data_IF_008624972603
#
_entry.id   IF_008624972603
#
_cell.length_a   1.000
_cell.length_b   1.000
_cell.length_c   1.000
_cell.angle_alpha   90.00
_cell.angle_beta   90.00
_cell.angle_gamma   90.00
#
_symmetry.space_group_name_H-M   'P 1'
#
loop_
_entity.id
_entity.type
_entity.pdbx_description
1 polymer ?
#
# COMPACT_ATOMS: atom_id res chain seq x y z
N UNK A 1 -11.62 14.88 -56.71
CA UNK A 1 -10.77 14.53 -55.95
C UNK A 1 -10.30 15.05 -54.56
N UNK A 2 -12.54 14.99 -53.85
CA UNK A 2 -12.57 14.81 -52.16
C UNK A 2 -12.28 13.59 -51.94
N UNK A 3 -12.62 12.67 -52.36
CA UNK A 3 -12.75 11.02 -51.77
C UNK A 3 -11.34 10.50 -51.55
N UNK A 4 -10.39 10.86 -52.35
CA UNK A 4 -9.19 9.87 -51.96
C UNK A 4 -8.51 10.26 -50.82
N UNK A 5 -8.56 11.82 -50.54
CA UNK A 5 -8.33 12.48 -49.55
C UNK A 5 -8.83 12.33 -48.15
N UNK A 6 -9.88 11.71 -48.22
CA UNK A 6 -10.85 10.94 -46.87
C UNK A 6 -11.24 9.64 -46.81
N UNK A 7 -10.34 8.98 -47.48
CA UNK A 7 -10.02 7.66 -47.55
C UNK A 7 -8.29 7.59 -46.57
N UNK A 8 -7.38 8.33 -47.40
CA UNK A 8 -6.58 8.12 -46.59
C UNK A 8 -6.41 8.78 -45.29
N UNK A 9 -7.19 9.94 -44.93
CA UNK A 9 -6.75 10.38 -43.78
C UNK A 9 -7.70 9.32 -42.40
N UNK A 10 -8.72 8.72 -42.71
CA UNK A 10 -9.49 7.68 -42.34
C UNK A 10 -8.65 6.29 -41.75
N UNK A 11 -7.40 5.93 -43.15
CA UNK A 11 -6.62 4.64 -43.06
C UNK A 11 -5.27 5.61 -41.78
N UNK A 12 -4.85 6.50 -42.14
CA UNK A 12 -3.61 7.27 -41.19
C UNK A 12 -4.72 7.05 -39.28
N UNK A 13 -5.81 7.64 -38.82
CA UNK A 13 -6.50 7.60 -37.93
C UNK A 13 -6.41 5.88 -37.65
N UNK A 14 -6.96 4.98 -38.59
CA UNK A 14 -6.58 3.94 -38.15
C UNK A 14 -5.91 2.92 -37.23
N UNK A 15 -4.50 3.49 -38.15
CA UNK A 15 -3.47 2.81 -38.34
C UNK A 15 -2.57 3.41 -36.50
N UNK A 16 -2.55 4.57 -36.54
CA UNK A 16 -2.43 4.81 -35.39
C UNK A 16 -3.14 4.83 -34.06
N UNK A 17 -4.53 4.55 -34.21
CA UNK A 17 -5.05 3.90 -33.04
C UNK A 17 -4.59 2.02 -32.64
N UNK A 18 -4.16 1.78 -33.76
CA UNK A 18 -3.53 0.28 -33.88
C UNK A 18 -2.28 0.10 -33.25
N UNK A 19 -1.24 1.14 -33.32
CA UNK A 19 -0.27 1.07 -32.94
C UNK A 19 -0.24 1.75 -31.71
N UNK A 20 -1.30 2.86 -31.38
CA UNK A 20 -1.72 3.29 -29.90
C UNK A 20 -1.96 1.62 -28.63
N UNK A 21 -2.85 1.55 -29.27
CA UNK A 21 -3.14 -0.01 -28.60
C UNK A 21 -2.67 -0.74 -28.58
N UNK A 22 -1.51 -1.22 -29.44
CA UNK A 22 -0.45 -2.03 -29.52
C UNK A 22 0.64 -1.36 -28.29
N UNK A 23 0.93 -0.60 -28.20
CA UNK A 23 1.84 0.10 -27.18
C UNK A 23 1.84 -0.06 -25.84
N UNK A 24 -0.13 0.37 -25.69
CA UNK A 24 -0.55 0.28 -24.27
C UNK A 24 -0.94 -0.59 -23.73
N UNK A 25 -0.94 -1.93 -25.12
CA UNK A 25 -1.44 -3.48 -24.36
C UNK A 25 0.05 -4.67 -23.51
N UNK A 26 1.37 -3.93 -24.32
CA UNK A 26 2.68 -4.46 -23.94
C UNK A 26 2.76 -4.55 -22.42
N UNK A 27 1.92 -3.86 -21.26
CA UNK A 27 2.41 -4.58 -20.04
C UNK A 27 2.19 -5.58 -19.15
N UNK A 28 2.89 -6.97 -19.68
CA UNK A 28 2.81 -8.07 -19.33
C UNK A 28 3.20 -7.74 -17.64
N UNK A 29 2.06 -8.08 -16.81
CA UNK A 29 2.18 -8.18 -15.51
C UNK A 29 3.02 -9.47 -15.23
N UNK A 30 4.13 -9.44 -14.94
CA UNK A 30 5.03 -10.15 -14.17
C UNK A 30 4.33 -10.67 -12.80
N UNK A 31 3.72 -12.01 -13.13
CA UNK A 31 2.83 -12.51 -11.91
C UNK A 31 4.10 -13.10 -11.04
N UNK A 32 4.35 -12.35 -9.92
CA UNK A 32 5.48 -13.05 -8.64
C UNK A 32 4.77 -14.31 -8.65
N UNK A 33 5.63 -15.01 -7.89
CA UNK A 33 5.07 -16.39 -7.29
C UNK A 33 5.00 -16.13 -5.52
N UNK A 34 3.65 -16.25 -5.50
CA UNK A 34 3.33 -15.96 -3.76
C UNK A 34 4.28 -17.20 -2.81
N UNK A 35 5.01 -16.09 -2.33
CA UNK A 35 5.81 -16.84 -0.80
C UNK A 35 5.26 -17.94 -0.36
N UNK A 36 5.40 -19.00 0.10
CA UNK A 36 4.64 -19.58 0.91
C UNK A 36 5.88 -19.43 2.24
N UNK A 37 5.54 -19.81 3.35
CA UNK A 37 6.30 -19.63 5.26
C UNK A 37 7.49 -20.20 5.02
N UNK A 38 8.48 -19.30 4.81
CA UNK A 38 10.31 -19.46 4.90
C UNK A 38 11.06 -18.87 3.56
N UNK A 39 10.01 -17.92 2.59
CA UNK A 39 10.78 -17.68 1.69
C UNK A 39 11.57 -16.12 1.94
N UNK A 40 12.74 -16.00 1.62
CA UNK A 40 12.71 -14.42 1.52
C UNK A 40 12.07 -13.59 1.09
N UNK A 41 11.54 -12.35 2.09
CA UNK A 41 10.81 -11.42 1.52
C UNK A 41 11.43 -10.37 0.51
N UNK A 42 11.14 -10.24 -0.74
CA UNK A 42 10.99 -9.65 -1.57
C UNK A 42 10.94 -8.09 -1.53
N UNK A 43 11.67 -7.08 -1.46
CA UNK A 43 11.75 -5.84 -1.25
C UNK A 43 11.99 -5.00 -2.77
N UNK A 44 10.99 -4.10 -3.72
CA UNK A 44 10.59 -2.94 -4.91
C UNK A 44 11.38 -1.65 -3.87
N UNK A 45 11.50 -0.92 -4.66
CA UNK A 45 11.36 0.62 -5.03
C UNK A 45 10.47 1.53 -5.53
N UNK A 46 9.78 2.11 -4.27
CA UNK A 46 8.53 3.22 -4.14
C UNK A 46 9.53 4.67 -4.96
N UNK A 47 9.10 5.25 -6.11
CA UNK A 47 9.72 6.21 -6.40
C UNK A 47 8.93 7.11 -6.82
N UNK A 48 8.47 8.61 -6.12
CA UNK A 48 7.85 9.61 -6.84
C UNK A 48 8.69 10.83 -7.21
N UNK A 49 8.73 10.99 -8.93
CA UNK A 49 9.96 11.89 -9.22
C UNK A 49 9.51 13.22 -8.90
N UNK A 50 8.41 13.47 -8.60
CA UNK A 50 7.55 14.91 -8.94
C UNK A 50 7.57 15.36 -7.30
N UNK A 51 8.19 14.93 -6.05
CA UNK A 51 7.97 15.02 -4.69
C UNK A 51 9.15 14.76 -4.25
N UNK A 52 10.09 13.53 -5.26
CA UNK A 52 11.43 13.38 -4.74
C UNK A 52 11.72 12.55 -3.69
N UNK A 53 9.98 11.57 -3.65
CA UNK A 53 10.16 10.95 -2.69
C UNK A 53 11.00 9.02 -2.86
N UNK A 54 11.61 8.62 -2.14
CA UNK A 54 11.85 7.33 -2.55
C UNK A 54 12.07 6.50 -1.31
N UNK A 55 11.57 5.27 -1.05
CA UNK A 55 11.99 4.53 0.36
C UNK A 55 11.56 3.13 -0.51
N UNK A 56 11.37 1.75 0.30
CA UNK A 56 12.32 0.86 0.08
C UNK A 56 10.64 -0.29 0.92
N UNK A 57 9.69 -1.39 0.02
CA UNK A 57 8.78 -1.59 0.80
C UNK A 57 8.76 -3.20 0.34
N UNK A 58 8.34 -4.06 1.20
CA UNK A 58 8.29 -5.84 0.79
C UNK A 58 6.86 -5.92 -0.11
N UNK A 59 7.25 -6.63 -0.97
CA UNK A 59 6.26 -6.96 -2.25
C UNK A 59 4.78 -7.76 -1.55
N UNK A 60 5.33 -8.35 -0.58
CA UNK A 60 4.25 -9.31 0.18
C UNK A 60 5.07 -8.75 1.58
N UNK A 61 3.49 -9.41 2.23
CA UNK A 61 3.91 -9.29 4.31
C UNK A 61 4.30 -10.47 4.70
N UNK A 62 4.65 -11.66 3.64
CA UNK A 62 4.82 -13.31 4.71
C UNK A 62 4.18 -13.74 4.84
N UNK A 63 2.54 -13.66 5.13
CA UNK A 63 1.12 -13.64 5.82
C UNK A 63 0.53 -14.83 4.98
N UNK A 64 -0.45 -15.47 5.35
CA UNK A 64 -1.09 -16.35 4.23
C UNK A 64 -2.59 -16.04 4.29
N UNK A 65 -2.87 -15.49 5.55
CA UNK A 65 -4.22 -14.99 5.62
C UNK A 65 -4.39 -13.32 5.03
N UNK A 66 -3.41 -12.83 5.98
CA UNK A 66 -3.42 -11.42 5.68
C UNK A 66 -2.50 -10.60 4.33
N UNK A 67 -3.32 -9.91 3.86
CA UNK A 67 -2.80 -9.26 2.65
C UNK A 67 -2.59 -7.83 2.89
N UNK A 68 -1.77 -7.57 1.86
CA UNK A 68 -1.61 -5.86 1.72
C UNK A 68 -2.52 -5.52 0.69
N UNK A 69 -3.25 -4.48 0.80
CA UNK A 69 -4.16 -3.88 0.30
C UNK A 69 -4.00 -2.01 0.14
N UNK A 70 -4.13 -1.33 -1.41
CA UNK A 70 -3.31 -0.51 -1.71
C UNK A 70 -1.96 -0.11 -1.15
N UNK A 71 -1.44 -1.13 -1.58
CA UNK A 71 -0.12 -1.06 -1.78
C UNK A 71 0.88 -0.95 -3.12
N UNK A 72 2.03 -0.27 -3.01
CA UNK A 72 2.69 0.10 -1.89
C UNK A 72 2.10 1.09 -1.22
N UNK A 73 2.80 1.56 0.36
CA UNK A 73 2.24 2.51 0.61
C UNK A 73 1.98 3.77 -0.06
N UNK A 74 1.04 4.61 0.14
CA UNK A 74 1.19 6.46 -0.42
C UNK A 74 1.73 7.07 0.37
N UNK A 75 2.88 7.73 0.30
CA UNK A 75 3.77 8.66 0.71
C UNK A 75 3.02 10.25 0.63
N UNK A 76 2.74 11.45 1.44
CA UNK A 76 2.91 12.29 1.50
C UNK A 76 3.76 12.85 2.14
N UNK A 77 4.46 13.99 2.22
CA UNK A 77 5.47 15.28 2.73
C UNK A 77 4.41 16.22 3.18
N UNK A 78 4.24 16.86 4.18
CA UNK A 78 3.76 17.93 4.74
C UNK A 78 4.73 18.65 5.54
N UNK A 79 5.01 19.95 5.43
CA UNK A 79 5.51 21.30 5.70
C UNK A 79 4.71 21.39 7.43
N UNK A 80 4.99 20.67 8.70
CA UNK A 80 4.64 20.74 9.94
C UNK A 80 5.57 19.54 10.57
N UNK A 81 6.19 20.20 11.67
CA UNK A 81 6.64 19.47 12.49
C UNK A 81 5.97 18.14 12.96
N UNK A 82 6.66 16.65 13.52
CA UNK A 82 5.68 16.04 13.83
C UNK A 82 5.34 16.34 15.12
N UNK A 83 3.99 15.64 15.29
CA UNK A 83 3.11 15.93 16.44
C UNK A 83 2.45 14.76 16.54
N UNK A 84 1.66 14.27 17.46
CA UNK A 84 0.80 13.04 17.65
C UNK A 84 -0.09 13.47 18.59
N UNK A 85 -1.52 13.76 18.00
CA UNK A 85 -2.37 13.83 19.01
C UNK A 85 -3.31 12.93 18.64
N UNK A 86 -3.44 11.73 20.24
CA UNK A 86 -4.24 10.50 20.51
C UNK A 86 -5.35 10.74 21.01
N UNK A 87 -6.02 9.83 20.17
CA UNK A 87 -7.71 9.82 20.64
C UNK A 87 -8.27 9.16 19.57
N UNK A 88 -9.77 9.14 19.47
CA UNK A 88 -11.03 8.16 18.65
C UNK A 88 -11.04 6.32 19.01
N UNK A 89 -11.42 5.53 18.41
CA UNK A 89 -11.87 4.62 18.59
C UNK A 89 -11.57 3.76 17.08
N UNK A 90 -10.60 2.98 17.09
CA UNK A 90 -10.26 2.22 15.32
C UNK A 90 -11.94 1.43 14.75
N UNK A 91 -12.94 1.48 15.24
CA UNK A 91 -14.09 0.96 14.65
C UNK A 91 -15.33 1.45 14.59
N UNK A 92 -14.86 3.32 15.37
CA UNK A 92 -15.44 4.82 14.92
C UNK A 92 -14.87 4.93 13.30
N UNK A 93 -15.93 5.85 13.11
CA UNK A 93 -15.99 5.73 11.42
C UNK A 93 -14.68 7.17 11.07
N UNK A 94 -13.98 7.40 11.93
CA UNK A 94 -12.76 8.60 12.79
C UNK A 94 -11.70 7.85 12.71
N UNK A 95 -11.41 6.52 12.91
CA UNK A 95 -10.46 5.84 13.34
C UNK A 95 -10.41 6.04 15.24
N UNK A 96 -8.90 5.20 14.92
CA UNK A 96 -8.39 5.90 16.38
C UNK A 96 -6.98 5.96 15.67
N UNK A 97 -6.26 7.00 16.51
CA UNK A 97 -4.85 7.08 16.64
C UNK A 97 -4.32 7.04 18.03
N UNK A 98 -2.93 7.14 18.31
CA UNK A 98 -2.22 6.55 19.04
C UNK A 98 -0.90 6.66 18.71
N UNK A 99 -0.03 6.91 19.69
CA UNK A 99 1.36 7.39 19.58
C UNK A 99 2.12 6.12 19.61
N UNK A 100 2.72 5.19 18.94
CA UNK A 100 3.73 4.08 18.99
C UNK A 100 5.16 4.19 18.89
N UNK A 101 5.97 3.62 19.74
CA UNK A 101 7.28 3.68 19.58
C UNK A 101 7.35 2.35 18.37
N UNK A 102 8.59 2.06 18.02
CA UNK A 102 9.20 0.70 17.82
C UNK A 102 10.87 1.52 17.40
N UNK A 103 11.13 0.37 17.78
CA UNK A 103 12.72 0.48 17.58
C UNK A 103 13.02 1.94 17.79
N UNK A 104 12.81 3.04 19.01
CA UNK A 104 13.12 4.10 19.10
C UNK A 104 12.57 5.10 18.65
N UNK A 105 12.11 4.91 17.36
CA UNK A 105 11.11 5.44 16.13
C UNK A 105 9.59 5.87 16.81
N UNK A 106 9.53 7.13 16.73
CA UNK A 106 7.92 7.37 17.12
C UNK A 106 7.25 7.72 15.72
N UNK A 107 5.79 6.75 16.00
CA UNK A 107 5.18 6.71 14.76
C UNK A 107 3.98 7.31 15.54
N UNK A 108 3.01 8.37 14.13
CA UNK A 108 1.54 8.63 15.07
C UNK A 108 1.03 7.45 14.10
N UNK A 109 -0.03 6.21 14.65
CA UNK A 109 -0.64 5.44 14.12
C UNK A 109 -2.05 5.68 14.38
N UNK A 110 -2.81 5.77 13.35
CA UNK A 110 -4.24 6.42 12.97
C UNK A 110 -4.64 5.02 12.44
N UNK A 111 -5.93 3.92 12.58
CA UNK A 111 -6.76 2.83 11.79
C UNK A 111 -8.09 3.37 11.79
N UNK A 112 -8.17 2.85 11.13
CA UNK A 112 -9.80 2.24 10.84
C UNK A 112 -10.06 0.87 10.34
N UNK A 113 -11.27 0.51 11.01
CA UNK A 113 -11.21 -0.82 10.71
C UNK A 113 -12.51 -1.28 9.96
N UNK A 114 -12.88 -1.83 9.12
CA UNK A 114 -13.87 -1.88 8.20
C UNK A 114 -14.70 -3.09 7.51
N UNK A 115 -15.32 -3.85 8.19
CA UNK A 115 -15.72 -5.02 7.32
C UNK A 115 -16.87 -5.14 6.39
N UNK A 116 -16.77 -5.81 4.94
CA UNK A 116 -16.67 -5.65 4.18
C UNK A 116 -16.63 -7.07 3.34
N UNK A 117 -17.97 -7.52 2.33
CA UNK A 117 -17.70 -8.76 1.55
C UNK A 117 -16.95 -9.80 2.29
N UNK A 118 -17.16 -10.29 3.21
CA UNK A 118 -16.60 -11.12 4.11
C UNK A 118 -15.00 -11.05 4.48
N UNK A 119 -14.17 -9.94 4.65
CA UNK A 119 -13.37 -9.36 5.22
C UNK A 119 -13.35 -8.26 5.70
N UNK A 120 -12.50 -8.22 6.56
CA UNK A 120 -12.07 -7.03 7.83
C UNK A 120 -10.70 -6.07 6.79
N UNK A 121 -11.18 -4.83 6.21
CA UNK A 121 -10.11 -4.60 5.61
C UNK A 121 -9.31 -3.33 7.30
N UNK A 122 -8.17 -2.82 7.40
CA UNK A 122 -7.78 -2.08 8.01
C UNK A 122 -6.86 -1.01 7.55
N UNK A 123 -7.38 0.02 7.04
CA UNK A 123 -6.64 1.27 6.45
C UNK A 123 -5.41 2.06 7.86
N UNK A 124 -4.96 2.04 7.64
CA UNK A 124 -3.23 2.82 8.29
C UNK A 124 -3.13 4.14 7.46
N UNK A 125 -2.78 4.93 8.72
CA UNK A 125 -2.17 6.00 8.24
C UNK A 125 -1.08 6.28 9.55
N UNK A 126 0.42 6.46 8.78
CA UNK A 126 1.51 6.19 9.68
C UNK A 126 1.95 7.46 9.44
N UNK A 127 1.95 8.87 10.65
CA UNK A 127 3.10 9.77 10.51
C UNK A 127 4.52 9.56 11.33
N UNK A 128 5.37 10.05 10.77
CA UNK A 128 6.46 10.22 10.99
C UNK A 128 7.67 11.55 10.86
N UNK A 129 8.57 11.94 11.41
CA UNK A 129 9.11 12.73 11.14
C UNK A 129 10.64 12.15 9.77
N UNK A 130 10.34 13.51 9.20
CA UNK A 130 11.65 13.32 7.80
C UNK A 130 12.31 14.17 7.93
N UNK A 131 12.41 15.67 9.29
CA UNK A 131 13.08 16.42 9.21
C UNK A 131 12.63 17.57 10.69
N UNK A 132 13.52 18.42 10.95
CA UNK A 132 13.06 19.53 12.15
C UNK A 132 11.18 19.71 11.78
N UNK A 133 10.97 20.46 10.73
CA UNK A 133 9.93 20.98 10.48
C UNK A 133 9.52 20.43 9.86
N UNK A 134 9.31 19.08 9.41
CA UNK A 134 8.20 18.38 8.30
C UNK A 134 8.31 16.88 8.75
N UNK A 135 6.85 16.34 8.06
CA UNK A 135 6.66 14.93 8.45
C UNK A 135 6.18 14.24 7.24
N UNK A 136 6.39 13.09 7.66
CA UNK A 136 6.27 12.24 6.61
C UNK A 136 4.44 11.94 6.82
N UNK A 137 3.72 11.11 6.07
CA UNK A 137 2.23 9.81 5.96
C UNK A 137 2.47 8.77 5.06
N UNK A 138 2.83 8.04 5.69
CA UNK A 138 2.25 6.82 4.89
C UNK A 138 0.88 6.22 4.92
N UNK A 139 0.45 6.23 4.51
CA UNK A 139 -1.21 5.77 3.95
C UNK A 139 -1.01 4.30 3.13
N UNK A 140 -1.45 3.03 3.70
CA UNK A 140 -1.93 1.82 2.68
C UNK A 140 -3.46 1.35 3.82
N UNK A 141 -3.83 0.16 3.28
CA UNK A 141 -4.57 -0.56 3.67
C UNK A 141 -4.57 -2.13 3.78
N UNK A 142 -4.61 -3.13 4.96
CA UNK A 142 -4.26 -4.37 4.90
C UNK A 142 -5.88 -4.79 5.13
N UNK A 143 -5.75 -6.36 4.47
CA UNK A 143 -7.22 -7.15 4.33
C UNK A 143 -6.90 -8.26 5.15
N UNK A 144 -8.04 -8.71 5.65
CA UNK A 144 -8.14 -10.06 6.15
C UNK A 144 -9.36 -10.55 5.62
N UNK A 145 -9.56 -11.98 5.68
CA UNK A 145 -10.70 -12.89 6.14
C UNK A 145 -11.20 -13.04 6.77
N UNK A 146 -12.71 -13.09 7.26
CA UNK A 146 -13.55 -13.06 8.13
C UNK A 146 -13.30 -14.70 8.98
N UNK A 147 -12.50 -14.52 9.77
CA UNK A 147 -11.52 -15.79 10.13
C UNK A 147 -12.90 -17.13 10.26
N UNK A 148 -13.82 -16.06 10.88
CA UNK A 148 -15.21 -17.31 11.50
C UNK A 148 -15.97 -17.84 9.84
N UNK A 149 -15.75 -17.67 9.01
CA UNK A 149 -16.22 -18.17 8.09
C UNK A 149 -15.31 -19.69 7.22
N UNK A 150 -14.44 -19.86 8.21
CA UNK A 150 -13.61 -21.08 8.09
C UNK A 150 -13.62 -22.24 8.88
N UNK A 151 -13.44 -23.51 9.11
CA UNK A 151 -13.53 -24.47 9.85
C UNK A 151 -12.44 -24.29 11.07
N UNK A 152 -12.38 -24.82 12.06
CA UNK A 152 -12.26 -24.63 13.30
C UNK A 152 -10.43 -24.73 13.33
N UNK A 153 -10.04 -25.62 12.37
CA UNK A 153 -8.37 -25.63 11.80
C UNK A 153 -7.55 -24.05 11.54
N UNK A 154 -8.23 -23.96 10.18
CA UNK A 154 -8.01 -22.94 9.49
C UNK A 154 -8.38 -21.54 10.50
N UNK A 155 -9.50 -21.85 11.02
CA UNK A 155 -9.86 -20.03 11.71
C UNK A 155 -9.01 -19.98 12.93
N UNK A 156 -8.00 -20.87 13.59
CA UNK A 156 -7.41 -20.87 14.86
C UNK A 156 -6.24 -19.92 13.89
N UNK A 157 -5.22 -20.42 12.75
CA UNK A 157 -4.50 -20.68 11.87
C UNK A 157 -4.76 -18.85 11.47
N UNK A 158 -6.01 -18.52 11.17
CA UNK A 158 -6.31 -17.05 10.60
C UNK A 158 -5.88 -15.87 11.22
N UNK A 159 -6.84 -16.58 12.73
CA UNK A 159 -7.28 -15.69 14.23
C UNK A 159 -5.50 -15.52 14.60
N UNK A 160 -4.60 -16.61 14.66
CA UNK A 160 -3.68 -16.47 15.49
C UNK A 160 -2.42 -15.45 14.66
N UNK A 161 -2.46 -15.91 12.96
CA UNK A 161 -1.50 -14.92 12.71
C UNK A 161 -2.11 -13.53 12.42
N UNK A 162 -3.25 -13.03 12.30
CA UNK A 162 -3.81 -11.28 12.82
C UNK A 162 -3.55 -10.60 13.71
N UNK A 163 -3.58 -11.88 14.79
CA UNK A 163 -3.07 -11.52 16.28
C UNK A 163 -1.80 -11.36 16.50
N UNK A 164 -1.04 -11.91 15.43
CA UNK A 164 0.40 -11.98 15.97
C UNK A 164 1.23 -10.90 14.68
N UNK A 165 1.04 -10.97 13.60
CA UNK A 165 1.68 -10.30 13.04
C UNK A 165 1.51 -8.91 13.29
N UNK A 166 2.84 -8.13 13.41
CA UNK A 166 2.90 -6.69 13.35
C UNK A 166 3.44 -6.02 12.44
N UNK A 167 2.26 -5.28 12.00
CA UNK A 167 2.78 -4.46 10.90
C UNK A 167 3.25 -3.02 11.44
N UNK A 168 3.43 -2.58 12.60
CA UNK A 168 4.57 -1.88 12.83
C UNK A 168 5.91 -1.42 12.64
N UNK A 169 6.50 -3.05 12.62
CA UNK A 169 7.84 -3.38 12.73
C UNK A 169 8.00 -3.02 10.95
N UNK A 170 6.97 -3.57 10.31
CA UNK A 170 7.06 -3.93 8.94
C UNK A 170 6.94 -1.95 8.30
N UNK A 171 6.37 -1.16 8.83
CA UNK A 171 6.51 -0.13 8.61
C UNK A 171 7.61 1.14 8.98
N UNK A 172 8.32 0.67 10.22
CA UNK A 172 8.97 0.66 10.91
C UNK A 172 10.34 0.76 9.62
N UNK A 173 10.94 -0.94 9.21
CA UNK A 173 11.71 -0.97 8.14
C UNK A 173 11.27 0.14 7.34
N UNK A 174 10.28 0.28 6.42
CA UNK A 174 9.87 0.96 5.53
C UNK A 174 10.72 2.31 5.27
N UNK A 175 9.80 3.14 6.50
CA UNK A 175 10.86 4.55 7.09
C UNK A 175 12.15 4.85 6.92
N UNK A 176 12.56 3.57 7.94
CA UNK A 176 14.03 3.71 7.72
C UNK A 176 14.83 3.80 6.61
N UNK A 177 13.83 3.30 5.13
CA UNK A 177 14.56 4.03 3.77
C UNK A 177 13.80 4.73 3.28
N UNK A 178 13.27 5.27 3.55
CA UNK A 178 12.34 7.08 3.42
C UNK A 178 13.48 8.00 3.06
N UNK A 179 13.63 8.58 2.15
CA UNK A 179 14.13 9.50 1.40
C UNK A 179 13.32 10.75 0.73
N UNK A 180 13.76 12.04 0.95
CA UNK A 180 13.21 13.10 0.29
C UNK A 180 14.39 13.99 -0.26
N UNK A 181 14.66 13.79 -2.07
CA UNK A 181 15.83 14.11 -2.74
C UNK A 181 15.73 15.76 -3.03
#
# INVERSE_FOLDING_TARGET
MHKSIYIAVVLLIAVAAILAWAFLSGSDKASSPSGGPGGRIAYETYEDQDRGITFQYPIELGTVYLEAYDWPPMAQVIDEPFNCTEGGDPTARAGGTELRMVDNHQYCRTSIVEGAAGSIYTQYAYKFTVGEDQAAILTFSTRVPQCGNYDEQERVQCEGEREAFDIDSTVDEITQTFQIQ
#
